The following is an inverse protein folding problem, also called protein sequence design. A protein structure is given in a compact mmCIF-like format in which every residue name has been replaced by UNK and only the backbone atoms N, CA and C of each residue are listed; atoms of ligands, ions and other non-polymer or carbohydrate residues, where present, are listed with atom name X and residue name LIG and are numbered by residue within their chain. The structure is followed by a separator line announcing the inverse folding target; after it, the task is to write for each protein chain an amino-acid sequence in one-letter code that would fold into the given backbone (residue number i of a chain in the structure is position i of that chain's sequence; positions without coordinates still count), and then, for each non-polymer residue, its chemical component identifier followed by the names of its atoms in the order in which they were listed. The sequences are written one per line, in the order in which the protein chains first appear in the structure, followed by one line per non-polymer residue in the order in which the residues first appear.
data_IF_986726671139
#
_entry.id   IF_986726671139
#
_cell.length_a   1.000
_cell.length_b   1.000
_cell.length_c   1.000
_cell.angle_alpha   90.00
_cell.angle_beta   90.00
_cell.angle_gamma   90.00
#
_symmetry.space_group_name_H-M   'P 1'
#
loop_
_entity.id
_entity.type
_entity.pdbx_description
1 polymer ?
#
# COMPACT_ATOMS: atom_id res chain seq x y z
N UNK A 1 -1.17 67.69 -26.25
CA UNK A 1 -1.33 67.65 -27.99
C UNK A 1 -1.06 66.07 -28.10
N UNK A 2 -1.70 64.90 -28.44
CA UNK A 2 -1.52 63.96 -29.05
C UNK A 2 -1.34 63.05 -27.82
N UNK A 3 -2.40 62.11 -27.51
CA UNK A 3 -3.40 61.20 -27.61
C UNK A 3 -2.57 59.93 -28.41
N UNK A 4 -2.84 58.87 -27.63
CA UNK A 4 -2.18 57.11 -28.20
C UNK A 4 -3.31 56.74 -27.34
N UNK A 5 -3.97 55.79 -28.11
CA UNK A 5 -4.65 54.88 -27.38
C UNK A 5 -4.19 53.68 -28.15
N UNK A 6 -4.39 52.39 -27.33
CA UNK A 6 -4.61 51.19 -28.00
C UNK A 6 -3.37 50.21 -27.00
N UNK A 7 -4.32 49.44 -25.85
CA UNK A 7 -4.07 47.83 -25.83
C UNK A 7 -4.80 47.50 -24.71
N UNK A 8 -6.25 47.52 -24.74
CA UNK A 8 -7.30 46.76 -24.13
C UNK A 8 -7.65 45.95 -24.45
N UNK A 9 -7.31 44.75 -25.44
CA UNK A 9 -8.15 43.20 -25.49
C UNK A 9 -7.00 42.21 -25.49
N UNK A 10 -6.97 41.85 -24.72
CA UNK A 10 -6.23 40.11 -24.34
C UNK A 10 -5.98 39.32 -23.42
N UNK A 11 -6.82 40.42 -22.28
CA UNK A 11 -6.86 39.51 -20.84
C UNK A 11 -8.34 38.62 -20.35
N UNK A 12 -9.56 38.36 -21.37
CA UNK A 12 -10.65 38.05 -21.56
C UNK A 12 -10.51 36.50 -21.88
N UNK A 13 -9.96 35.90 -22.82
CA UNK A 13 -9.52 35.09 -23.11
C UNK A 13 -9.17 33.74 -22.21
N UNK A 14 -8.52 34.11 -21.46
CA UNK A 14 -7.33 32.95 -20.70
C UNK A 14 -8.30 32.88 -19.10
N UNK A 15 -9.15 33.67 -19.28
CA UNK A 15 -9.90 33.83 -17.90
C UNK A 15 -11.15 32.37 -17.68
N UNK A 16 -11.42 31.96 -18.88
CA UNK A 16 -12.39 31.51 -19.17
C UNK A 16 -12.47 30.23 -19.96
N UNK A 17 -10.84 29.51 -19.73
CA UNK A 17 -10.27 28.18 -20.48
C UNK A 17 -9.90 27.65 -19.20
N UNK A 18 -9.63 28.08 -18.56
CA UNK A 18 -9.07 27.67 -16.81
C UNK A 18 -9.95 26.67 -16.34
N UNK A 19 -11.18 27.30 -15.94
CA UNK A 19 -12.15 26.36 -15.10
C UNK A 19 -12.79 25.04 -16.06
N UNK A 20 -12.53 25.35 -17.18
CA UNK A 20 -13.10 23.99 -17.84
C UNK A 20 -12.28 22.98 -18.03
N UNK A 21 -10.76 23.27 -18.27
CA UNK A 21 -9.74 22.18 -18.12
C UNK A 21 -9.99 21.89 -16.86
N UNK A 22 -10.29 22.47 -15.81
CA UNK A 22 -10.12 22.02 -14.52
C UNK A 22 -11.39 20.88 -13.83
N UNK A 23 -12.65 21.05 -14.53
CA UNK A 23 -13.35 20.92 -14.74
C UNK A 23 -13.31 19.76 -15.36
N UNK A 24 -13.05 19.14 -16.79
CA UNK A 24 -12.69 18.51 -17.36
C UNK A 24 -11.80 17.67 -17.48
N UNK A 25 -10.53 17.97 -16.23
CA UNK A 25 -9.42 16.77 -15.52
C UNK A 25 -9.90 15.97 -14.36
N UNK A 26 -10.94 16.75 -13.37
CA UNK A 26 -11.54 16.29 -12.33
C UNK A 26 -12.78 15.24 -12.98
N UNK A 27 -13.20 15.13 -13.95
CA UNK A 27 -14.43 14.09 -14.88
C UNK A 27 -13.93 12.91 -15.03
N UNK A 28 -12.50 13.60 -15.71
CA UNK A 28 -11.52 12.56 -16.09
C UNK A 28 -10.78 11.65 -14.76
N UNK A 29 -10.24 12.08 -13.98
CA UNK A 29 -10.10 11.46 -13.05
C UNK A 29 -11.13 10.51 -12.15
N UNK A 30 -12.23 11.34 -11.83
CA UNK A 30 -13.36 10.37 -11.27
C UNK A 30 -13.76 9.22 -12.03
N UNK A 31 -13.69 9.31 -13.66
CA UNK A 31 -14.78 8.44 -14.36
C UNK A 31 -13.44 7.16 -14.61
N UNK A 32 -11.90 7.71 -14.04
CA UNK A 32 -11.04 6.29 -13.63
C UNK A 32 -10.62 5.90 -12.78
N UNK A 33 -11.17 6.68 -12.04
CA UNK A 33 -11.38 6.21 -10.36
C UNK A 33 -12.91 4.92 -10.14
N UNK A 34 -13.77 5.29 -10.94
CA UNK A 34 -14.85 4.77 -11.17
C UNK A 34 -14.96 3.26 -11.90
N UNK A 35 -13.93 3.39 -12.76
CA UNK A 35 -13.87 2.82 -13.79
C UNK A 35 -12.74 0.90 -13.16
N UNK A 36 -11.50 1.92 -12.30
CA UNK A 36 -10.74 0.87 -11.62
C UNK A 36 -11.71 -0.07 -10.18
N UNK A 37 -12.72 0.96 -9.88
CA UNK A 37 -13.22 0.55 -8.72
C UNK A 37 -14.19 -0.74 -9.07
N UNK A 38 -14.69 -0.68 -10.74
CA UNK A 38 -15.62 -1.62 -11.30
C UNK A 38 -14.48 -3.30 -11.38
N UNK A 39 -13.41 -2.87 -11.75
CA UNK A 39 -12.54 -3.73 -11.93
C UNK A 39 -12.13 -4.65 -10.61
N UNK A 40 -12.00 -4.22 -9.44
CA UNK A 40 -11.52 -4.82 -8.62
C UNK A 40 -13.24 -5.49 -7.96
N UNK A 41 -14.48 -5.03 -8.14
CA UNK A 41 -15.42 -5.83 -7.70
C UNK A 41 -15.65 -6.60 -8.74
N UNK A 42 -15.11 -6.70 -9.69
CA UNK A 42 -15.54 -7.53 -10.68
C UNK A 42 -14.85 -9.11 -10.26
N UNK A 43 -13.47 -8.83 -9.98
CA UNK A 43 -12.11 -9.58 -9.34
C UNK A 43 -13.32 -10.31 -8.37
N UNK A 44 -13.26 -9.56 -7.11
CA UNK A 44 -13.62 -9.88 -6.25
C UNK A 44 -15.12 -10.66 -6.17
N UNK A 45 -15.82 -10.48 -7.00
CA UNK A 45 -17.27 -11.55 -7.16
C UNK A 45 -16.92 -12.67 -7.75
N UNK A 46 -15.96 -12.89 -9.04
CA UNK A 46 -15.85 -14.15 -9.17
C UNK A 46 -14.64 -14.90 -8.27
N UNK A 47 -13.88 -14.39 -7.76
CA UNK A 47 -12.97 -15.18 -6.92
C UNK A 47 -13.83 -15.75 -5.68
N UNK A 48 -14.79 -14.63 -5.14
CA UNK A 48 -15.52 -15.39 -3.81
C UNK A 48 -16.43 -16.33 -4.56
N UNK A 49 -17.29 -16.19 -5.96
CA UNK A 49 -17.54 -17.68 -6.48
C UNK A 49 -17.08 -18.46 -6.98
N UNK A 50 -16.23 -18.36 -6.66
CA UNK A 50 -15.47 -19.85 -8.14
C UNK A 50 -14.88 -19.89 -9.54
N UNK A 51 -16.22 -20.04 -10.01
CA UNK A 51 -17.31 -20.06 -11.46
C UNK A 51 -18.66 -19.24 -11.00
N UNK A 52 -18.67 -18.53 -12.48
CA UNK A 52 -19.55 -17.87 -12.40
C UNK A 52 -19.91 -17.47 -13.74
N UNK A 53 -21.00 -18.02 -13.88
CA UNK A 53 -21.80 -17.07 -15.52
C UNK A 53 -22.34 -16.08 -15.54
N UNK A 54 -22.07 -15.73 -16.88
CA UNK A 54 -22.64 -13.99 -17.39
C UNK A 54 -23.83 -13.44 -16.36
N UNK A 55 -24.63 -14.81 -16.53
CA UNK A 55 -25.77 -13.91 -15.76
C UNK A 55 -26.03 -14.29 -14.14
N UNK A 56 -25.27 -14.67 -13.47
CA UNK A 56 -24.71 -14.31 -12.30
C UNK A 56 -24.38 -13.32 -12.03
N UNK A 57 -23.04 -13.09 -13.04
CA UNK A 57 -22.45 -11.98 -13.01
C UNK A 57 -22.98 -10.74 -12.89
N UNK A 58 -23.94 -10.56 -13.59
CA UNK A 58 -25.10 -9.95 -13.48
C UNK A 58 -25.74 -9.34 -12.66
N UNK A 59 -26.38 -10.59 -11.84
CA UNK A 59 -27.29 -10.64 -11.10
C UNK A 59 -26.84 -9.79 -9.93
N UNK A 60 -25.23 -9.96 -9.28
CA UNK A 60 -24.56 -9.59 -8.65
C UNK A 60 -23.81 -8.24 -9.20
N UNK A 61 -23.83 -8.09 -9.84
CA UNK A 61 -23.53 -6.29 -10.61
C UNK A 61 -24.64 -5.44 -10.73
N UNK A 62 -26.33 -6.21 -10.69
CA UNK A 62 -27.63 -5.12 -10.20
C UNK A 62 -27.40 -5.45 -8.61
N UNK A 63 -26.81 -5.76 -7.58
CA UNK A 63 -27.18 -5.26 -6.14
C UNK A 63 -25.41 -4.60 -5.72
N UNK A 64 -24.75 -4.46 -6.91
CA UNK A 64 -24.10 -3.62 -6.41
C UNK A 64 -23.91 -1.92 -6.12
N UNK A 65 -23.42 -1.78 -4.97
CA UNK A 65 -23.76 -0.05 -4.87
C UNK A 65 -22.86 0.47 -6.27
N UNK A 66 -21.62 0.07 -6.74
CA UNK A 66 -21.62 0.48 -8.05
C UNK A 66 -22.56 0.67 -9.06
N UNK A 67 -23.69 0.49 -8.82
CA UNK A 67 -24.56 0.29 -9.90
C UNK A 67 -25.87 0.55 -8.77
N UNK A 68 -25.66 2.03 -8.87
CA UNK A 68 -27.29 2.92 -8.28
C UNK A 68 -28.28 2.62 -9.03
N UNK A 69 -28.55 2.90 -9.91
CA UNK A 69 -29.23 2.95 -11.25
C UNK A 69 -29.74 1.91 -11.55
N UNK A 70 -28.94 0.51 -10.97
CA UNK A 70 -29.58 -0.81 -11.78
C UNK A 70 -29.47 -0.83 -13.04
N UNK A 71 -28.49 -0.40 -14.01
CA UNK A 71 -28.21 -0.86 -15.43
C UNK A 71 -27.96 -2.08 -15.18
N UNK A 72 -27.83 -2.58 -16.48
CA UNK A 72 -27.43 -3.78 -16.99
C UNK A 72 -25.79 -3.35 -17.17
N UNK A 73 -25.13 -4.72 -16.51
CA UNK A 73 -23.50 -4.83 -17.73
C UNK A 73 -23.63 -5.14 -18.86
N UNK A 74 -23.28 -4.17 -19.89
CA UNK A 74 -22.80 -4.81 -21.28
C UNK A 74 -22.20 -5.64 -21.22
N UNK A 75 -22.09 -6.82 -22.18
CA UNK A 75 -21.47 -8.33 -22.43
C UNK A 75 -20.30 -7.46 -23.12
N UNK A 76 -19.98 -6.37 -23.92
CA UNK A 76 -18.94 -5.45 -24.46
C UNK A 76 -18.00 -4.85 -23.26
N UNK A 77 -18.70 -4.22 -22.44
CA UNK A 77 -18.24 -3.33 -20.76
C UNK A 77 -17.42 -4.38 -20.52
N UNK A 78 -18.15 -5.40 -19.61
CA UNK A 78 -17.69 -7.09 -19.33
C UNK A 78 -16.27 -7.20 -19.60
N UNK A 79 -16.20 -7.18 -21.37
CA UNK A 79 -15.09 -8.10 -22.04
C UNK A 79 -13.69 -6.72 -21.72
N UNK A 80 -14.53 -5.74 -22.11
CA UNK A 80 -13.36 -4.78 -21.63
C UNK A 80 -12.74 -4.91 -20.34
N UNK A 81 -13.02 -4.99 -19.54
CA UNK A 81 -13.28 -4.86 -17.76
C UNK A 81 -12.12 -6.06 -17.28
N UNK A 82 -12.81 -7.17 -18.29
CA UNK A 82 -11.39 -8.65 -18.35
C UNK A 82 -9.92 -8.33 -19.12
N UNK A 83 -10.40 -7.66 -20.06
CA UNK A 83 -8.91 -7.28 -20.91
C UNK A 83 -8.21 -6.34 -19.86
N UNK A 84 -9.19 -5.10 -19.84
CA UNK A 84 -8.14 -3.91 -18.92
C UNK A 84 -7.43 -4.28 -17.73
N UNK A 85 -8.19 -5.63 -16.78
CA UNK A 85 -7.43 -6.39 -15.58
C UNK A 85 -6.64 -7.12 -16.23
N UNK A 86 -6.52 -8.26 -16.86
CA UNK A 86 -5.53 -8.40 -17.61
C UNK A 86 -4.63 -7.77 -18.03
N UNK A 87 -3.96 -6.55 -19.14
CA UNK A 87 -3.38 -5.43 -18.95
C UNK A 87 -2.54 -4.86 -17.83
N UNK A 88 -3.70 -4.13 -16.88
CA UNK A 88 -3.56 -3.27 -15.66
C UNK A 88 -2.68 -4.25 -14.49
N UNK A 89 -3.77 -5.25 -14.05
CA UNK A 89 -3.33 -6.22 -12.89
C UNK A 89 -2.90 -7.72 -12.85
N UNK A 90 -2.50 -8.17 -14.10
CA UNK A 90 -1.82 -9.38 -14.66
C UNK A 90 -2.37 -10.28 -14.31
N UNK A 91 -3.90 -10.28 -13.92
CA UNK A 91 -4.94 -11.22 -13.27
C UNK A 91 -5.77 -12.17 -14.48
N UNK A 92 -5.76 -12.74 -14.98
CA UNK A 92 -6.45 -13.43 -15.82
C UNK A 92 -7.78 -14.36 -15.51
N UNK A 93 -9.10 -13.67 -16.09
CA UNK A 93 -10.29 -14.29 -15.84
C UNK A 93 -10.44 -14.76 -17.20
N UNK A 94 -10.62 -15.97 -17.02
CA UNK A 94 -11.01 -16.99 -18.76
C UNK A 94 -12.22 -17.57 -18.33
N UNK A 95 -12.80 -18.22 -19.14
CA UNK A 95 -14.47 -18.87 -19.59
C UNK A 95 -13.75 -20.27 -19.91
N UNK A 96 -14.78 -21.15 -19.01
CA UNK A 96 -14.85 -22.84 -19.07
C UNK A 96 -16.12 -23.05 -19.06
N UNK A 97 -16.14 -23.86 -20.20
CA UNK A 97 -17.45 -24.48 -20.76
C UNK A 97 -18.27 -25.12 -19.91
N UNK A 98 -19.33 -24.38 -19.58
CA UNK A 98 -19.94 -25.44 -17.88
C UNK A 98 -19.68 -24.99 -16.52
N UNK A 99 -19.25 -24.22 -16.60
CA UNK A 99 -18.65 -23.87 -15.60
C UNK A 99 -18.85 -22.46 -15.32
N UNK A 100 -18.62 -21.20 -16.04
CA UNK A 100 -18.88 -19.90 -16.10
C UNK A 100 -17.42 -19.34 -16.29
N UNK A 101 -16.86 -18.15 -15.83
CA UNK A 101 -16.07 -17.35 -15.72
C UNK A 101 -14.93 -17.37 -14.54
N UNK A 102 -14.13 -17.69 -14.42
CA UNK A 102 -13.15 -18.08 -13.37
C UNK A 102 -11.68 -17.24 -13.43
N UNK A 103 -10.84 -17.08 -12.23
CA UNK A 103 -9.42 -16.36 -12.18
C UNK A 103 -8.58 -17.89 -12.38
N UNK A 104 -7.56 -17.71 -13.86
CA UNK A 104 -6.95 -18.59 -14.53
C UNK A 104 -5.34 -18.95 -13.72
N UNK A 105 -5.08 -17.51 -12.56
CA UNK A 105 -4.51 -17.41 -11.82
C UNK A 105 -4.15 -16.83 -10.51
N UNK A 106 -4.96 -17.96 -9.88
CA UNK A 106 -5.37 -16.88 -8.42
C UNK A 106 -4.32 -16.98 -7.50
N UNK A 107 -2.96 -17.92 -7.69
CA UNK A 107 -2.20 -17.51 -6.99
C UNK A 107 -1.35 -16.46 -7.05
N UNK A 108 -1.48 -15.20 -8.39
CA UNK A 108 -0.56 -13.98 -8.69
C UNK A 108 -1.62 -13.33 -8.16
N UNK A 109 -2.32 -13.12 -7.51
CA UNK A 109 -3.93 -12.08 -6.64
C UNK A 109 -3.13 -12.88 -5.08
N UNK A 110 -3.08 -13.90 -4.47
CA UNK A 110 -2.89 -13.85 -3.57
C UNK A 110 -1.35 -14.03 -2.71
N UNK A 111 -0.56 -14.23 -3.90
CA UNK A 111 1.29 -14.14 -3.46
C UNK A 111 1.85 -12.51 -3.37
N UNK A 112 1.50 -11.89 -4.32
CA UNK A 112 1.80 -10.77 -4.38
C UNK A 112 1.13 -9.44 -3.27
N UNK A 113 2.19 -9.58 -1.89
CA UNK A 113 1.60 -8.28 -1.33
C UNK A 113 0.90 -7.08 -1.50
N UNK A 114 1.89 -6.32 -2.67
CA UNK A 114 1.42 -5.47 -3.10
C UNK A 114 -0.58 -5.16 -3.71
N UNK A 115 -0.52 -6.67 -4.49
CA UNK A 115 -1.40 -6.64 -5.14
C UNK A 115 -2.77 -6.81 -4.55
N UNK A 116 -2.84 -7.83 -3.26
CA UNK A 116 -3.45 -8.43 -2.17
C UNK A 116 -3.75 -6.70 -0.98
N UNK A 117 -2.92 -5.91 -0.63
CA UNK A 117 -3.15 -4.30 -0.52
C UNK A 117 -3.74 -3.81 -1.29
N UNK A 118 -3.23 -3.64 -2.45
CA UNK A 118 -4.21 -2.75 -3.41
C UNK A 118 -5.71 -3.07 -3.56
N UNK A 119 -6.26 -4.26 -3.26
CA UNK A 119 -7.18 -5.05 -4.27
C UNK A 119 -7.92 -4.90 -2.55
N UNK A 120 -7.75 -4.95 -1.24
CA UNK A 120 -8.32 -4.87 -0.09
C UNK A 120 -8.23 -3.54 0.61
N UNK A 121 -7.26 -2.65 -0.14
CA UNK A 121 -7.65 -1.17 -0.01
C UNK A 121 -8.72 -0.38 -0.55
N UNK A 122 -8.73 -0.87 -1.57
CA UNK A 122 -10.08 -0.68 -2.85
C UNK A 122 -11.10 -1.01 -2.37
N UNK A 123 -11.34 -2.61 -2.17
CA UNK A 123 -12.72 -3.00 -1.90
C UNK A 123 -13.33 -2.35 0.00
N UNK A 124 -11.82 -2.18 0.51
CA UNK A 124 -12.33 -1.38 1.94
C UNK A 124 -13.21 -0.28 1.66
N UNK A 125 -12.63 0.54 0.46
CA UNK A 125 -13.10 2.48 0.08
C UNK A 125 -14.00 1.81 -0.77
N UNK A 126 -14.43 1.00 -1.70
CA UNK A 126 -15.45 0.54 -2.45
C UNK A 126 -16.48 0.67 -1.22
N UNK A 127 -16.59 -0.41 0.17
CA UNK A 127 -17.46 -0.48 0.85
C UNK A 127 -17.72 0.73 1.87
N UNK A 128 -17.26 1.63 2.06
CA UNK A 128 -17.00 2.13 2.79
C UNK A 128 -17.82 3.34 2.23
N UNK A 129 -17.90 3.71 0.57
CA UNK A 129 -18.09 4.48 -0.31
C UNK A 129 -20.01 4.16 -0.56
N UNK A 130 -20.18 3.12 0.00
CA UNK A 130 -21.46 2.62 -0.34
C UNK A 130 -22.24 2.48 0.92
N UNK A 131 -21.17 3.04 2.44
CA UNK A 131 -21.91 2.87 3.30
C UNK A 131 -22.16 4.68 4.18
N UNK A 132 -22.13 5.80 2.81
CA UNK A 132 -22.12 7.21 3.25
C UNK A 132 -23.01 7.37 4.59
N UNK A 133 -24.47 7.02 4.63
CA UNK A 133 -25.41 7.03 5.06
C UNK A 133 -25.07 6.16 6.81
N UNK A 134 -24.11 5.49 6.76
CA UNK A 134 -23.42 5.16 7.71
C UNK A 134 -22.15 5.35 8.76
N UNK A 135 -21.67 6.41 8.30
CA UNK A 135 -20.67 7.18 8.97
C UNK A 135 -20.85 7.42 10.24
N UNK A 136 -21.53 7.26 11.03
CA UNK A 136 -21.73 7.73 12.16
C UNK A 136 -21.42 6.23 12.67
N UNK A 137 -21.50 5.10 12.07
CA UNK A 137 -21.33 3.64 12.56
C UNK A 137 -20.23 3.00 12.27
N UNK A 138 -19.25 3.59 11.17
CA UNK A 138 -17.98 3.27 11.45
C UNK A 138 -16.97 3.97 11.49
N UNK A 139 -16.09 3.29 12.64
CA UNK A 139 -15.17 4.65 13.07
C UNK A 139 -14.01 4.16 12.40
N UNK A 140 -13.11 5.17 12.39
CA UNK A 140 -11.82 5.10 11.77
C UNK A 140 -10.89 5.59 12.98
N UNK A 141 -9.40 4.74 12.95
CA UNK A 141 -8.63 5.17 13.98
C UNK A 141 -7.63 5.72 12.63
N UNK A 142 -7.36 7.38 13.33
CA UNK A 142 -6.31 7.98 12.55
C UNK A 142 -5.22 7.91 11.98
N UNK A 143 -5.11 7.61 10.88
CA UNK A 143 -3.95 7.39 10.26
C UNK A 143 -2.92 8.52 10.03
N UNK A 144 -1.68 8.66 10.27
CA UNK A 144 -0.77 9.62 9.92
C UNK A 144 -0.46 9.10 8.35
N UNK A 145 -0.82 9.84 7.44
CA UNK A 145 -0.40 9.42 5.82
C UNK A 145 0.59 10.60 5.66
N UNK A 146 2.03 9.95 5.59
CA UNK A 146 2.67 10.34 5.01
C UNK A 146 2.69 10.82 3.41
N UNK A 147 1.21 10.33 2.72
CA UNK A 147 1.36 10.05 1.33
C UNK A 147 2.08 11.44 0.74
N UNK A 148 2.36 12.77 1.17
CA UNK A 148 2.65 13.63 0.64
C UNK A 148 3.73 13.67 -0.22
N UNK A 149 4.83 13.23 0.21
CA UNK A 149 6.30 12.56 -0.27
C UNK A 149 6.20 11.53 -1.36
N UNK A 150 5.24 10.40 -0.84
CA UNK A 150 5.25 9.01 -1.57
C UNK A 150 5.77 9.10 -3.20
N UNK A 151 4.93 10.43 -4.11
CA UNK A 151 4.54 9.89 -5.14
C UNK A 151 6.25 10.29 -5.50
N UNK A 152 7.06 11.26 -4.97
CA UNK A 152 8.10 11.89 -5.75
C UNK A 152 9.00 10.95 -5.12
N UNK A 153 9.18 10.35 -3.72
CA UNK A 153 10.47 9.22 -3.61
C UNK A 153 9.63 8.00 -4.63
N UNK A 154 8.84 7.53 -5.17
CA UNK A 154 8.71 6.45 -5.71
C UNK A 154 9.04 7.26 -7.48
N UNK A 155 8.77 8.42 -7.76
CA UNK A 155 9.49 8.43 -9.16
C UNK A 155 11.05 8.44 -9.50
N UNK A 156 11.93 9.03 -8.03
CA UNK A 156 12.98 8.60 -7.83
C UNK A 156 13.78 7.39 -7.61
N UNK A 157 12.78 6.62 -7.11
CA UNK A 157 13.38 5.13 -7.05
C UNK A 157 12.65 4.71 -8.62
N UNK A 158 12.14 4.97 -9.74
CA UNK A 158 12.04 4.25 -10.71
C UNK A 158 12.84 5.08 -11.45
N UNK A 159 13.09 6.20 -11.71
CA UNK A 159 14.17 7.18 -12.45
C UNK A 159 15.88 7.09 -12.00
N UNK A 160 15.98 6.51 -10.91
CA UNK A 160 17.09 6.30 -10.32
C UNK A 160 17.76 7.44 -10.20
N UNK A 161 17.43 8.39 -9.44
CA UNK A 161 17.84 10.00 -9.00
C UNK A 161 17.61 9.85 -7.66
N UNK A 162 18.57 10.60 -7.25
CA UNK A 162 19.00 10.88 -5.84
C UNK A 162 17.96 11.91 -5.36
N UNK A 163 17.87 11.80 -4.15
CA UNK A 163 16.73 12.68 -3.22
C UNK A 163 17.60 13.57 -2.36
N UNK A 164 17.41 15.12 -1.97
CA UNK A 164 17.69 16.09 -1.43
C UNK A 164 16.73 16.30 -0.42
N UNK A 165 16.81 16.23 1.16
CA UNK A 165 15.81 16.42 1.57
C UNK A 165 16.15 17.42 3.46
N UNK A 166 15.89 17.58 3.68
CA UNK A 166 15.58 18.36 5.61
C UNK A 166 15.12 16.74 6.11
N UNK A 167 15.75 16.61 7.17
CA UNK A 167 15.31 15.48 7.81
C UNK A 167 15.50 15.63 9.31
N UNK A 168 14.61 15.32 10.13
CA UNK A 168 14.51 15.88 11.95
C UNK A 168 14.50 14.22 12.27
N UNK A 169 15.39 13.83 12.70
CA UNK A 169 15.63 12.39 13.83
C UNK A 169 15.35 12.73 15.04
N UNK A 170 14.19 11.75 15.57
CA UNK A 170 13.84 11.62 16.92
C UNK A 170 15.16 11.87 18.27
N UNK A 171 16.42 11.40 17.59
CA UNK A 171 17.48 11.33 18.17
C UNK A 171 18.51 12.39 18.31
N UNK A 172 17.99 13.82 17.13
CA UNK A 172 18.38 14.84 17.06
C UNK A 172 18.11 15.86 17.12
N UNK A 173 18.10 16.93 17.65
CA UNK A 173 17.50 18.51 18.05
C UNK A 173 17.59 19.01 16.64
N UNK A 174 18.47 19.05 15.82
CA UNK A 174 17.88 20.02 14.81
C UNK A 174 17.78 19.08 13.30
N UNK A 175 17.51 19.48 12.59
CA UNK A 175 17.04 18.94 10.76
C UNK A 175 18.55 19.33 10.40
N UNK A 176 19.11 17.97 9.47
CA UNK A 176 19.63 17.62 8.42
C UNK A 176 19.50 18.07 7.30
N UNK A 177 20.56 18.65 7.00
CA UNK A 177 20.08 18.15 5.02
C UNK A 177 20.60 16.83 4.60
N UNK A 178 20.16 15.59 3.96
CA UNK A 178 20.71 14.81 3.59
C UNK A 178 20.44 14.32 2.19
N UNK A 179 21.11 13.83 1.39
CA UNK A 179 21.40 13.31 0.69
C UNK A 179 21.15 11.77 0.17
N UNK A 180 20.36 11.24 -0.75
CA UNK A 180 20.10 9.77 -0.40
C UNK A 180 19.62 9.46 -1.70
N UNK A 181 20.64 8.46 -2.17
CA UNK A 181 20.15 7.03 -3.18
C UNK A 181 18.76 6.17 -2.95
N UNK A 182 17.19 6.53 -3.07
CA UNK A 182 16.34 5.94 -2.97
C UNK A 182 16.24 4.40 -3.07
N UNK A 183 16.41 3.08 -2.46
CA UNK A 183 16.21 2.00 -3.15
C UNK A 183 14.83 1.45 -3.05
N UNK A 184 14.41 1.52 -2.46
CA UNK A 184 12.89 1.02 -1.79
C UNK A 184 12.14 1.33 -0.70
N UNK A 185 10.76 0.51 -0.43
CA UNK A 185 9.78 1.44 0.55
C UNK A 185 9.01 0.83 1.14
N UNK A 186 8.82 1.03 2.27
CA UNK A 186 8.59 0.05 3.49
C UNK A 186 7.02 0.26 4.07
N UNK A 187 6.31 -0.21 4.02
CA UNK A 187 4.91 0.62 4.98
C UNK A 187 5.02 -0.64 6.55
N UNK A 188 5.22 0.36 7.43
CA UNK A 188 5.38 -0.46 8.96
C UNK A 188 4.50 0.65 10.03
N UNK A 189 3.51 -0.20 10.75
CA UNK A 189 2.63 0.95 11.95
C UNK A 189 1.76 1.70 10.67
N UNK A 190 1.63 1.76 9.89
CA UNK A 190 0.97 2.89 9.02
C UNK A 190 1.72 4.35 8.82
N UNK A 191 3.04 3.88 8.81
CA UNK A 191 4.28 4.93 8.34
C UNK A 191 4.51 4.31 7.09
N UNK A 192 4.85 5.51 5.99
CA UNK A 192 5.87 5.40 4.87
C UNK A 192 7.20 4.99 5.21
N UNK A 193 8.36 4.37 5.03
CA UNK A 193 9.72 4.36 5.57
C UNK A 193 10.57 3.98 3.69
N UNK A 194 11.38 5.14 3.39
CA UNK A 194 12.42 4.95 2.50
C UNK A 194 13.62 4.29 2.81
N UNK A 195 14.30 3.10 2.78
CA UNK A 195 15.61 2.96 2.45
C UNK A 195 16.35 3.19 1.72
N UNK A 196 17.59 3.98 1.38
CA UNK A 196 18.56 4.40 0.37
C UNK A 196 19.54 4.72 1.24
N UNK A 197 20.67 4.75 0.29
CA UNK A 197 21.98 4.90 0.31
C UNK A 197 22.31 6.31 0.69
N UNK A 198 22.43 6.88 2.04
CA UNK A 198 22.93 8.06 2.19
C UNK A 198 24.03 8.40 1.62
N UNK A 199 24.40 9.36 0.88
CA UNK A 199 25.85 9.95 -0.26
C UNK A 199 27.19 10.23 0.98
N UNK A 200 26.91 11.21 1.76
CA UNK A 200 27.75 11.20 2.77
C UNK A 200 28.28 10.19 4.01
N UNK A 201 27.55 9.22 3.80
CA UNK A 201 27.86 8.25 4.62
C UNK A 201 28.46 7.09 4.58
N UNK A 202 27.49 7.00 3.35
CA UNK A 202 28.00 5.89 2.36
C UNK A 202 27.54 4.21 2.95
N UNK A 203 26.30 4.56 3.45
CA UNK A 203 25.56 3.47 4.36
C UNK A 203 24.03 3.42 4.21
N UNK A 204 23.68 2.53 4.44
CA UNK A 204 21.93 2.69 4.28
C UNK A 204 21.36 3.12 5.09
N UNK A 205 20.47 3.67 4.86
CA UNK A 205 19.58 4.18 6.30
C UNK A 205 18.03 3.86 5.66
N UNK A 206 17.18 4.02 7.18
CA UNK A 206 15.56 3.99 6.94
C UNK A 206 14.96 5.54 7.59
N UNK A 207 14.63 5.93 6.52
CA UNK A 207 14.11 7.76 6.91
C UNK A 207 12.01 7.64 6.73
N UNK A 208 11.44 8.09 7.58
CA UNK A 208 10.58 8.18 7.78
C UNK A 208 9.90 9.19 7.15
N UNK A 209 8.81 9.34 6.10
CA UNK A 209 8.42 10.21 4.89
C UNK A 209 8.06 11.19 5.87
N UNK A 210 7.34 10.94 6.80
CA UNK A 210 6.76 12.28 7.59
C UNK A 210 7.45 13.23 8.61
N UNK A 211 8.96 12.59 8.62
CA UNK A 211 9.86 13.58 8.93
C UNK A 211 10.86 14.04 8.23
N UNK A 212 10.54 14.42 6.76
CA UNK A 212 11.39 14.76 5.45
C UNK A 212 10.24 16.38 5.38
N UNK A 213 10.70 16.92 5.16
CA UNK A 213 10.63 18.73 4.29
C UNK A 213 11.42 18.67 3.27
N UNK A 214 11.13 20.03 2.66
CA UNK A 214 11.85 20.25 1.32
C UNK A 214 12.71 19.11 0.55
N UNK A 215 11.51 18.30 0.33
CA UNK A 215 12.40 16.95 -0.86
C UNK A 215 12.33 18.00 -2.50
N UNK A 216 13.72 17.63 -2.42
CA UNK A 216 13.96 17.88 -4.18
C UNK A 216 14.28 16.80 -4.58
N UNK A 217 14.24 17.21 -5.83
CA UNK A 217 14.91 15.56 -7.03
C UNK A 217 16.25 16.12 -7.56
N UNK A 218 17.35 15.75 -7.01
CA UNK A 218 19.04 16.11 -7.49
C UNK A 218 19.16 15.55 -9.27
N UNK A 219 20.13 15.73 -9.87
CA UNK A 219 21.00 15.86 -10.50
C UNK A 219 21.68 14.06 -10.87
N UNK A 220 21.75 13.99 -9.46
CA UNK A 220 22.46 12.78 -9.61
C UNK A 220 21.84 11.35 -9.27
N UNK A 221 22.25 10.53 -10.12
CA UNK A 221 21.89 9.16 -10.50
C UNK A 221 22.81 8.32 -9.85
N UNK A 222 22.37 7.30 -9.64
CA UNK A 222 22.60 6.10 -9.49
C UNK A 222 22.34 4.54 -10.10
N UNK A 223 23.12 3.83 -9.49
CA UNK A 223 22.28 2.32 -9.78
C UNK A 223 21.81 1.31 -9.00
N UNK A 224 20.75 1.20 -8.14
CA UNK A 224 20.81 0.46 -7.18
C UNK A 224 21.48 -1.24 -7.51
N UNK A 225 22.45 -1.38 -6.80
CA UNK A 225 23.06 -2.74 -6.30
C UNK A 225 21.97 -4.13 -6.52
N UNK A 226 22.57 -4.87 -7.50
CA UNK A 226 21.98 -5.91 -8.30
C UNK A 226 22.12 -7.33 -7.34
N UNK A 227 22.27 -7.05 -5.95
CA UNK A 227 22.55 -8.06 -4.64
C UNK A 227 21.65 -7.39 -3.83
N UNK A 228 20.93 -5.91 -4.33
CA UNK A 228 19.93 -5.40 -3.01
C UNK A 228 19.04 -5.87 -3.66
N UNK A 229 17.78 -6.58 -2.32
CA UNK A 229 16.89 -7.26 -2.34
C UNK A 229 16.24 -6.52 -1.42
N UNK A 230 14.95 -5.42 -1.05
CA UNK A 230 14.39 -5.01 -0.43
C UNK A 230 14.09 -5.56 0.55
N UNK A 231 13.08 -6.95 0.00
CA UNK A 231 12.38 -8.34 1.01
C UNK A 231 13.70 -9.13 1.90
N UNK A 232 14.66 -9.31 1.32
CA UNK A 232 16.21 -10.08 2.01
C UNK A 232 16.44 -9.49 2.83
N UNK A 233 16.32 -7.81 3.02
CA UNK A 233 17.00 -6.67 3.75
C UNK A 233 16.01 -6.60 5.17
N UNK A 234 15.13 -6.52 4.77
CA UNK A 234 13.91 -6.68 5.71
C UNK A 234 13.60 -7.97 6.43
N UNK A 235 13.99 -9.63 5.92
CA UNK A 235 13.46 -10.73 6.16
C UNK A 235 13.71 -11.33 7.42
N UNK A 236 14.35 -10.58 8.55
CA UNK A 236 14.93 -10.73 9.72
C UNK A 236 14.89 -9.77 10.73
N UNK A 237 13.74 -8.55 10.20
CA UNK A 237 13.44 -7.31 11.08
C UNK A 237 12.75 -7.55 11.22
N UNK A 238 12.13 -7.38 12.48
CA UNK A 238 10.47 -7.22 13.33
C UNK A 238 10.49 -5.12 13.25
N UNK A 239 10.30 -4.87 12.21
CA UNK A 239 9.49 -3.09 11.96
C UNK A 239 10.79 -2.90 10.77
N UNK A 240 11.47 -1.31 10.85
CA UNK A 240 12.49 -0.90 10.75
C UNK A 240 13.73 -0.85 10.89
N UNK A 241 14.08 -0.60 11.48
CA UNK A 241 15.14 -0.88 12.21
C UNK A 241 16.28 -2.18 12.15
N UNK A 242 17.41 -1.92 10.88
CA UNK A 242 18.24 -3.33 10.61
C UNK A 242 19.30 -3.54 11.27
N UNK A 243 19.24 -3.15 12.53
CA UNK A 243 20.95 -2.38 13.10
C UNK A 243 21.05 -4.01 13.83
N UNK A 244 21.85 -4.99 14.07
CA UNK A 244 22.09 -6.17 14.51
C UNK A 244 22.23 -7.36 14.16
N UNK A 245 21.80 -8.79 14.95
CA UNK A 245 22.04 -9.45 13.72
C UNK A 245 20.95 -10.80 14.24
N UNK A 246 20.48 -11.49 13.93
CA UNK A 246 19.37 -12.16 13.98
C UNK A 246 19.65 -13.23 15.08
N UNK A 247 19.06 -13.66 15.46
CA UNK A 247 18.93 -14.55 17.28
C UNK A 247 17.95 -15.17 17.02
N UNK A 248 17.67 -16.84 17.39
CA UNK A 248 16.44 -17.10 18.10
C UNK A 248 15.76 -16.95 19.54
N UNK A 249 14.62 -16.41 19.48
CA UNK A 249 14.05 -15.92 20.85
C UNK A 249 13.11 -17.18 20.90
N UNK A 250 13.13 -17.67 21.81
CA UNK A 250 12.17 -18.67 22.41
C UNK A 250 11.31 -17.87 24.08
N UNK A 251 9.89 -17.94 23.35
CA UNK A 251 8.82 -17.48 24.26
C UNK A 251 7.85 -18.05 24.48
N UNK A 252 7.20 -18.09 25.58
CA UNK A 252 6.20 -18.91 26.24
C UNK A 252 4.93 -17.92 26.14
N UNK A 253 3.63 -18.49 25.84
CA UNK A 253 2.33 -17.81 26.31
C UNK A 253 1.12 -18.24 26.85
N UNK A 254 0.55 -17.59 27.37
CA UNK A 254 -0.58 -18.14 28.41
C UNK A 254 -1.65 -18.32 27.10
N UNK A 255 -2.52 -19.39 27.14
CA UNK A 255 -3.70 -20.09 26.20
C UNK A 255 -4.26 -18.58 25.42
N UNK A 256 -4.84 -18.05 25.79
CA UNK A 256 -5.24 -16.81 25.33
C UNK A 256 -4.38 -15.98 23.99
N UNK A 257 -3.23 -15.79 24.76
CA UNK A 257 -2.14 -15.50 23.44
C UNK A 257 -1.57 -15.70 22.51
N UNK A 258 -1.13 -17.14 22.60
CA UNK A 258 -0.67 -18.20 22.25
C UNK A 258 -2.03 -18.71 20.72
N UNK A 259 -3.48 -18.01 21.03
CA UNK A 259 -4.47 -18.00 20.04
C UNK A 259 -4.69 -16.38 19.07
N UNK A 260 -4.32 -15.74 19.84
CA UNK A 260 -3.65 -14.50 18.79
C UNK A 260 -2.45 -14.30 18.31
N UNK A 261 -1.56 -15.18 18.34
CA UNK A 261 -0.36 -15.30 17.77
C UNK A 261 -0.01 -16.41 16.83
N UNK A 262 -1.47 -17.27 16.80
CA UNK A 262 -1.70 -18.41 15.89
C UNK A 262 -2.24 -17.48 14.65
N UNK A 263 -2.98 -16.41 14.88
CA UNK A 263 -4.08 -15.46 14.11
C UNK A 263 -3.40 -14.68 13.41
N UNK A 264 -1.91 -13.88 13.99
CA UNK A 264 -1.53 -12.71 13.97
C UNK A 264 -0.03 -12.84 14.33
N UNK A 265 0.96 -13.62 13.57
CA UNK A 265 2.16 -14.61 14.33
C UNK A 265 3.07 -12.47 14.17
N UNK A 266 3.85 -12.87 15.02
CA UNK A 266 5.02 -11.39 15.09
C UNK A 266 6.02 -11.19 14.42
N UNK A 267 6.21 -12.52 14.03
CA UNK A 267 7.16 -12.80 12.28
C UNK A 267 7.05 -14.02 11.48
N UNK A 268 7.11 -13.68 10.50
CA UNK A 268 7.14 -14.88 9.32
C UNK A 268 8.34 -15.80 10.09
N UNK A 269 9.03 -16.23 10.68
CA UNK A 269 9.68 -17.24 11.21
C UNK A 269 9.02 -17.57 12.38
N UNK A 270 7.93 -17.52 12.98
CA UNK A 270 7.26 -18.21 14.01
C UNK A 270 6.81 -19.19 13.81
N UNK A 271 7.38 -20.43 14.86
CA UNK A 271 7.05 -21.31 14.75
C UNK A 271 6.55 -21.93 16.14
N UNK A 272 5.36 -22.81 16.46
CA UNK A 272 4.75 -23.21 17.63
C UNK A 272 6.03 -24.41 18.04
N UNK A 273 6.73 -24.59 19.15
CA UNK A 273 7.25 -25.54 19.48
C UNK A 273 6.70 -26.55 20.49
N UNK A 274 5.74 -25.99 21.47
CA UNK A 274 5.06 -26.87 22.51
C UNK A 274 3.69 -26.25 22.73
N UNK A 275 2.40 -26.66 22.66
CA UNK A 275 1.28 -26.80 23.47
C UNK A 275 0.70 -27.54 24.47
N UNK A 276 -0.18 -26.93 25.43
CA UNK A 276 -1.02 -27.50 26.82
C UNK A 276 -1.71 -26.39 27.10
N UNK A 277 -2.83 -27.15 28.17
CA UNK A 277 -3.92 -26.69 28.46
C UNK A 277 -3.36 -25.02 28.95
N UNK A 278 -1.95 -25.01 30.20
CA UNK A 278 -1.87 -24.12 30.84
C UNK A 278 -1.02 -22.97 29.72
N UNK A 279 0.01 -23.28 28.50
CA UNK A 279 0.59 -22.49 27.49
C UNK A 279 0.71 -22.94 26.47
N UNK A 280 1.55 -22.01 25.68
CA UNK A 280 2.10 -22.24 24.35
C UNK A 280 3.61 -21.81 24.58
N UNK A 281 5.21 -22.49 23.77
CA UNK A 281 6.06 -22.27 23.39
C UNK A 281 6.12 -21.98 21.81
N UNK A 282 6.43 -20.65 21.72
CA UNK A 282 7.12 -20.00 20.05
C UNK A 282 8.68 -20.09 20.32
N UNK A 283 8.88 -19.90 19.12
CA UNK A 283 9.97 -19.48 18.85
C UNK A 283 10.08 -18.62 17.39
N UNK A 284 10.71 -17.64 17.27
CA UNK A 284 11.01 -16.74 16.59
C UNK A 284 12.34 -16.52 15.59
N UNK A 285 12.79 -15.93 14.65
CA UNK A 285 14.42 -16.25 14.56
C UNK A 285 14.40 -14.92 13.55
N UNK A 286 14.76 -13.80 14.63
CA UNK A 286 15.09 -12.18 13.78
C UNK A 286 15.53 -11.53 14.76
N UNK A 287 16.25 -10.08 14.42
CA UNK A 287 16.97 -9.31 15.14
C UNK A 287 15.89 -8.76 15.96
N UNK A 288 16.43 -9.08 17.65
CA UNK A 288 15.61 -8.11 18.60
C UNK A 288 15.80 -6.58 18.68
N UNK A 289 15.56 -6.08 18.19
CA UNK A 289 15.35 -4.37 17.69
C UNK A 289 14.35 -3.81 18.76
N UNK A 290 14.68 -2.62 19.03
CA UNK A 290 13.85 -2.17 19.98
C UNK A 290 12.51 -2.22 20.25
N UNK A 291 12.11 -2.26 18.09
CA UNK A 291 10.82 -1.98 18.16
C UNK A 291 9.89 -3.39 18.51
N UNK A 292 10.98 -4.59 18.35
CA UNK A 292 10.67 -5.79 18.89
C UNK A 292 10.27 -6.74 20.33
N UNK A 293 11.10 -5.66 21.00
CA UNK A 293 11.05 -5.48 22.29
C UNK A 293 10.11 -4.73 22.75
N UNK A 294 9.74 -3.79 22.45
CA UNK A 294 8.73 -3.12 22.36
C UNK A 294 7.48 -3.83 22.53
N UNK A 295 7.30 -4.36 21.28
CA UNK A 295 5.81 -5.25 20.91
C UNK A 295 5.91 -6.61 21.96
N UNK A 296 7.25 -7.38 22.52
CA UNK A 296 6.92 -7.95 23.80
C UNK A 296 6.80 -7.52 24.91
N UNK A 297 7.27 -6.20 25.31
CA UNK A 297 6.91 -5.18 26.33
C UNK A 297 5.22 -5.08 26.63
N UNK A 298 4.57 -4.77 25.24
CA UNK A 298 3.33 -4.54 25.61
C UNK A 298 2.27 -5.75 26.13
N UNK A 299 3.04 -6.95 25.86
CA UNK A 299 2.53 -8.75 26.22
C UNK A 299 2.89 -8.88 27.19
N UNK A 300 3.82 -7.99 28.20
CA UNK A 300 4.49 -8.92 29.36
C UNK A 300 3.76 -9.62 30.40
N UNK A 301 2.67 -8.98 30.62
CA UNK A 301 1.97 -9.95 31.46
C UNK A 301 1.32 -11.54 30.75
N UNK A 302 1.23 -11.87 29.44
CA UNK A 302 1.13 -12.89 28.76
C UNK A 302 1.84 -13.58 27.94
N UNK A 303 3.20 -13.20 28.30
CA UNK A 303 4.51 -14.06 27.55
C UNK A 303 5.70 -13.56 28.48
N UNK A 304 6.73 -14.94 28.27
CA UNK A 304 7.74 -14.65 29.37
C UNK A 304 8.67 -15.12 28.24
N UNK A 305 9.73 -14.82 28.03
CA UNK A 305 10.99 -14.70 27.27
C UNK A 305 11.88 -16.27 27.73
N UNK A 306 11.91 -17.02 27.24
CA UNK A 306 12.72 -18.32 27.62
C UNK A 306 13.93 -18.25 27.39
N UNK A 307 14.82 -18.23 26.11
CA UNK A 307 15.65 -17.77 25.85
C UNK A 307 15.79 -16.72 24.69
#
# INVERSE_FOLDING_TARGET
MITGKGTTLRIGFIKLFLPLCQVRLSKRIIMAVDTFRRYIWLLETIDRLGYAEFETIQSEWNRSSLNPHGEDLPKRTFRNHITAIADQLYIYIEYKSGYGYYISNPEDMHESRIKQWMISTLSTYNFLSDCNDMRDKILFEDVPSSQKHLPQVLRCIRNCCALSFMYQSHFSDAAHINEVEPYCLKLFNRRWYMVGRNTDIGELRTYALERMSDLDETEHTFVIPEQFDGEAYFSNQYGITADGKPETIVFKAIPLEAKYLRTLPLHHSQEELETNDNYSIFTVYLNPSWEFKHELLSRADQIEILA
#
